data_IF_321238880708
#
_entry.id   IF_321238880708
#
_cell.length_a   1.000
_cell.length_b   1.000
_cell.length_c   1.000
_cell.angle_alpha   90.00
_cell.angle_beta   90.00
_cell.angle_gamma   90.00
#
_symmetry.space_group_name_H-M   'P 1'
#
loop_
_entity.id
_entity.type
_entity.pdbx_description
1 polymer ?
#
# COMPACT_ATOMS: atom_id res chain seq x y z
N UNK A 1 12.65 -7.50 36.74
CA UNK A 1 12.95 -6.63 35.29
C UNK A 1 13.05 -5.68 35.64
N UNK A 2 14.40 -5.20 34.80
CA UNK A 2 15.38 -3.65 35.09
C UNK A 2 13.98 -3.03 34.30
N UNK A 3 13.92 -1.54 34.55
CA UNK A 3 13.71 -0.43 34.30
C UNK A 3 13.77 -0.12 32.92
N UNK A 4 15.42 -0.35 32.68
CA UNK A 4 15.99 -0.08 31.60
C UNK A 4 15.31 -0.77 30.39
N UNK A 5 15.34 -2.54 30.90
CA UNK A 5 14.54 -2.95 29.27
C UNK A 5 13.26 -2.98 29.47
N UNK A 6 11.98 -2.51 30.20
CA UNK A 6 10.65 -1.96 30.34
C UNK A 6 11.23 -0.65 29.19
N UNK A 7 11.41 0.02 28.84
CA UNK A 7 11.69 1.03 28.11
C UNK A 7 11.81 1.10 26.76
N UNK A 8 13.25 0.18 27.08
CA UNK A 8 13.79 -0.34 25.31
C UNK A 8 12.46 -0.87 24.55
N UNK A 9 11.90 -1.91 25.42
CA UNK A 9 10.77 -2.78 25.15
C UNK A 9 9.91 -2.29 24.23
N UNK A 10 9.16 -0.74 25.86
CA UNK A 10 8.22 0.12 25.05
C UNK A 10 8.16 0.93 24.02
N UNK A 11 9.79 1.37 23.88
CA UNK A 11 10.49 2.18 22.59
C UNK A 11 9.78 1.07 20.90
N UNK A 12 10.35 0.01 21.27
CA UNK A 12 10.10 -0.92 20.04
C UNK A 12 8.95 -1.43 19.76
N UNK A 13 8.12 -1.42 20.67
CA UNK A 13 6.61 -1.40 20.72
C UNK A 13 6.01 -0.50 19.64
N UNK A 14 6.61 1.03 20.39
CA UNK A 14 6.10 1.83 19.88
C UNK A 14 6.46 2.20 18.24
N UNK A 15 8.15 2.09 18.40
CA UNK A 15 8.04 1.70 16.96
C UNK A 15 7.46 0.80 15.78
N UNK A 16 7.22 -0.33 16.37
CA UNK A 16 6.83 -1.33 15.70
C UNK A 16 5.40 -0.96 14.77
N UNK A 17 4.93 -0.04 16.29
CA UNK A 17 3.27 0.51 15.80
C UNK A 17 3.37 1.04 14.94
N UNK A 18 4.30 2.40 15.00
CA UNK A 18 4.25 3.29 13.57
C UNK A 18 4.82 2.87 12.78
N UNK A 19 5.56 1.68 12.48
CA UNK A 19 5.99 1.09 11.48
C UNK A 19 5.10 0.65 10.64
N UNK A 20 3.86 -0.16 11.74
CA UNK A 20 2.72 -0.91 10.52
C UNK A 20 2.16 -0.42 9.47
N UNK A 21 2.35 1.07 9.73
CA UNK A 21 1.77 1.62 8.63
C UNK A 21 2.27 1.65 7.03
N UNK A 22 3.65 0.98 7.45
CA UNK A 22 4.41 0.85 6.45
C UNK A 22 4.86 -0.39 5.79
N UNK A 23 4.06 -1.23 6.25
CA UNK A 23 3.65 -2.68 5.42
C UNK A 23 2.82 -2.82 4.72
N UNK A 24 3.08 -3.48 3.14
CA UNK A 24 2.17 -3.53 2.28
C UNK A 24 2.25 -5.05 1.57
N UNK A 25 1.29 -5.76 1.94
CA UNK A 25 1.25 -7.16 1.74
C UNK A 25 0.50 -7.87 0.50
N UNK A 26 0.43 -8.45 0.12
CA UNK A 26 -0.55 -9.29 -0.76
C UNK A 26 -1.46 -10.41 0.60
N UNK A 27 -2.66 -10.02 1.14
CA UNK A 27 -3.21 -10.51 1.81
C UNK A 27 -3.85 -11.97 1.53
N UNK A 28 -4.42 -11.90 0.00
CA UNK A 28 -5.28 -13.10 -0.60
C UNK A 28 -4.95 -12.47 -2.07
N UNK A 29 -4.59 -13.46 -3.38
CA UNK A 29 -4.54 -13.56 -4.29
C UNK A 29 -5.53 -14.29 -5.10
N UNK A 30 -6.73 -14.51 -5.42
CA UNK A 30 -7.15 -15.65 -6.36
C UNK A 30 -8.24 -15.51 -7.81
N UNK A 31 -9.03 -16.39 -8.32
CA UNK A 31 -9.59 -15.99 -9.53
C UNK A 31 -9.93 -14.27 -9.57
N UNK A 32 -10.43 -14.69 -8.58
CA UNK A 32 -11.98 -13.08 -8.12
C UNK A 32 -11.29 -12.19 -7.33
N UNK A 33 -10.44 -12.06 -6.99
CA UNK A 33 -10.24 -11.24 -5.86
C UNK A 33 -8.44 -10.94 -5.48
N UNK A 34 -8.23 -9.87 -5.68
CA UNK A 34 -6.82 -9.28 -5.01
C UNK A 34 -6.71 -8.41 -4.04
N UNK A 35 -6.05 -8.56 -2.58
CA UNK A 35 -6.69 -7.84 -1.23
C UNK A 35 -5.00 -7.89 -1.17
N UNK A 36 -4.86 -6.59 -0.91
CA UNK A 36 -3.95 -5.72 -0.30
C UNK A 36 -3.94 -5.54 0.87
N UNK A 37 -2.75 -5.85 2.14
CA UNK A 37 -3.04 -5.37 3.13
C UNK A 37 -1.78 -4.27 2.87
N UNK A 38 -2.14 -3.31 3.97
CA UNK A 38 -1.59 -2.27 3.97
C UNK A 38 -1.76 -1.35 5.43
N UNK A 39 -0.66 -1.66 6.32
CA UNK A 39 -0.66 -1.71 7.71
C UNK A 39 -1.89 -2.11 7.84
N UNK A 40 -3.08 -1.42 8.89
CA UNK A 40 -4.20 -1.58 9.69
C UNK A 40 -5.10 -1.70 8.09
N UNK A 41 -5.18 -1.31 7.01
CA UNK A 41 -6.14 -1.55 6.07
C UNK A 41 -6.30 -2.55 5.06
N UNK A 42 -7.09 -3.09 4.85
CA UNK A 42 -7.21 -3.99 3.74
C UNK A 42 -7.85 -3.24 2.58
N UNK A 43 -7.52 -3.40 1.33
CA UNK A 43 -7.66 -2.65 0.31
C UNK A 43 -7.91 -3.64 -0.73
N UNK A 44 -9.19 -4.37 -1.51
CA UNK A 44 -9.71 -5.01 -1.96
C UNK A 44 -9.96 -4.62 -3.88
N UNK A 45 -9.54 -5.59 -4.85
CA UNK A 45 -9.67 -5.40 -6.20
C UNK A 45 -10.47 -6.27 -6.82
N UNK A 46 -11.58 -6.16 -6.85
CA UNK A 46 -12.64 -7.50 -7.42
C UNK A 46 -12.68 -7.44 -8.54
N UNK A 47 -11.86 -8.42 -9.55
CA UNK A 47 -12.00 -8.92 -10.49
C UNK A 47 -13.29 -9.06 -11.00
N UNK A 48 -14.57 -9.25 -11.09
CA UNK A 48 -15.82 -9.99 -11.54
C UNK A 48 -16.73 -7.96 -11.19
N UNK A 49 -16.78 -7.53 -10.53
CA UNK A 49 -16.85 -5.99 -10.59
C UNK A 49 -16.17 -4.86 -11.24
N UNK A 50 -14.83 -5.68 -11.09
CA UNK A 50 -13.61 -4.22 -11.83
C UNK A 50 -13.45 -3.08 -11.10
N UNK A 51 -13.53 -3.16 -9.97
CA UNK A 51 -13.35 -2.33 -9.10
C UNK A 51 -12.39 -2.80 -7.54
N UNK A 52 -12.20 -0.99 -7.03
CA UNK A 52 -11.26 -1.26 -6.05
C UNK A 52 -12.43 -0.60 -4.55
N UNK A 53 -12.16 -1.44 -3.57
CA UNK A 53 -12.79 -1.02 -2.39
C UNK A 53 -12.03 -1.36 -1.29
N UNK A 54 -12.51 -0.17 -0.10
CA UNK A 54 -11.73 -1.15 0.99
C UNK A 54 -12.96 -0.51 2.10
N UNK A 55 -13.00 -1.66 2.81
CA UNK A 55 -14.47 -1.95 3.42
C UNK A 55 -15.60 -1.89 2.69
N UNK A 56 -16.59 -1.27 3.12
CA UNK A 56 -17.53 -0.86 2.13
C UNK A 56 -17.55 0.00 1.09
N UNK A 57 -16.96 0.95 1.02
CA UNK A 57 -16.83 1.87 0.21
C UNK A 57 -16.09 1.19 -1.51
N UNK A 58 -16.34 1.99 -2.50
CA UNK A 58 -16.07 1.59 -3.55
C UNK A 58 -14.84 3.40 -3.44
N UNK A 59 -13.43 2.90 -4.18
CA UNK A 59 -12.85 3.89 -4.11
C UNK A 59 -12.56 3.89 -5.52
N UNK A 60 -12.19 3.22 -6.42
CA UNK A 60 -12.12 3.48 -7.77
C UNK A 60 -12.65 2.35 -8.63
N UNK A 61 -13.38 2.58 -9.98
CA UNK A 61 -13.48 1.61 -11.18
C UNK A 61 -12.33 1.39 -11.76
N UNK A 62 -11.86 0.08 -12.70
CA UNK A 62 -10.47 -0.01 -12.98
C UNK A 62 -10.22 0.34 -14.01
N UNK A 63 -11.52 1.22 -14.72
CA UNK A 63 -11.17 1.94 -16.15
C UNK A 63 -11.15 3.60 -15.75
N UNK A 64 -11.65 4.12 -14.30
CA UNK A 64 -11.01 5.25 -13.93
C UNK A 64 -9.41 4.84 -13.34
N UNK A 65 -9.20 4.23 -13.17
CA UNK A 65 -7.33 4.17 -13.09
C UNK A 65 -7.11 4.57 -14.58
N UNK A 66 -5.57 5.51 -14.29
CA UNK A 66 -4.81 5.52 -15.31
C UNK A 66 -3.02 5.19 -15.19
N UNK A 67 -2.89 4.61 -13.92
CA UNK A 67 -1.45 4.25 -13.47
C UNK A 67 -1.47 3.63 -12.26
N UNK A 68 -0.70 2.86 -12.06
CA UNK A 68 -0.09 2.76 -10.53
C UNK A 68 0.80 3.56 -10.53
N UNK A 69 1.21 4.34 -9.61
CA UNK A 69 1.97 5.36 -9.33
C UNK A 69 2.93 4.63 -8.07
N UNK A 70 4.24 3.82 -8.28
CA UNK A 70 5.14 3.75 -7.28
C UNK A 70 6.33 5.06 -6.99
N UNK A 71 6.18 5.62 -5.80
CA UNK A 71 6.84 6.80 -6.05
C UNK A 71 7.68 6.56 -4.90
N UNK A 72 8.87 7.04 -4.84
CA UNK A 72 10.51 6.88 -3.82
C UNK A 72 9.63 8.27 -2.42
N UNK A 73 10.28 7.88 -1.93
CA UNK A 73 10.61 9.16 -0.58
C UNK A 73 11.95 8.56 0.05
N UNK A 74 13.02 9.48 -0.04
CA UNK A 74 14.30 9.38 0.39
C UNK A 74 13.99 9.62 1.89
N UNK A 75 15.08 8.86 3.10
CA UNK A 75 14.94 9.47 4.42
C UNK A 75 14.90 10.81 4.41
N UNK A 76 14.35 11.18 6.05
CA UNK A 76 14.61 12.66 6.40
C UNK A 76 14.99 12.66 7.58
N UNK A 77 14.76 13.70 8.99
CA UNK A 77 15.03 13.96 10.10
C UNK A 77 13.96 12.95 11.16
N UNK A 78 12.44 12.77 10.64
CA UNK A 78 11.35 12.43 11.00
C UNK A 78 11.05 11.09 10.57
N UNK A 79 11.41 10.97 9.31
CA UNK A 79 10.70 9.27 8.44
C UNK A 79 11.72 8.38 7.92
N UNK A 80 11.63 7.73 8.02
CA UNK A 80 12.95 6.73 7.64
C UNK A 80 12.48 6.90 5.20
N UNK A 81 13.36 6.37 5.13
CA UNK A 81 12.79 5.87 3.30
C UNK A 81 11.72 5.09 3.34
N UNK A 82 10.56 5.39 2.29
CA UNK A 82 9.66 4.69 1.74
C UNK A 82 9.15 4.41 0.93
N UNK A 83 8.56 3.44 -0.13
CA UNK A 83 8.02 3.35 -0.97
C UNK A 83 6.28 3.73 -0.92
N UNK A 84 5.98 4.17 -1.87
CA UNK A 84 3.94 4.35 -1.77
C UNK A 84 3.56 4.15 -3.10
N UNK A 85 3.05 3.50 -3.12
CA UNK A 85 1.82 2.86 -3.68
C UNK A 85 0.51 3.67 -3.72
N UNK A 86 0.55 4.46 -5.32
CA UNK A 86 -0.60 4.66 -5.26
C UNK A 86 -1.61 4.64 -6.70
N UNK A 87 -3.06 4.66 -6.50
CA UNK A 87 -3.83 4.52 -8.27
C UNK A 87 -3.86 5.77 -8.82
N UNK A 88 -3.44 6.21 -9.64
CA UNK A 88 -3.82 7.68 -10.16
C UNK A 88 -5.20 7.29 -11.24
N UNK A 89 -5.81 8.11 -10.74
CA UNK A 89 -7.26 7.86 -11.44
C UNK A 89 -7.27 8.89 -12.57
N UNK A 90 -8.58 9.27 -13.52
CA UNK A 90 -8.83 10.06 -14.79
C UNK A 90 -9.29 11.03 -13.94
N UNK A 91 -8.96 12.42 -13.94
CA UNK A 91 -8.72 13.66 -13.56
C UNK A 91 -7.46 14.23 -13.26
N UNK A 92 -6.99 15.53 -13.29
CA UNK A 92 -5.98 15.97 -12.52
C UNK A 92 -4.93 15.85 -11.28
N UNK A 93 -5.92 15.65 -10.41
CA UNK A 93 -5.71 15.79 -9.08
C UNK A 93 -6.49 14.52 -8.93
N UNK A 94 -6.97 13.44 -9.09
CA UNK A 94 -7.51 12.28 -7.92
C UNK A 94 -6.27 11.07 -7.91
N UNK A 95 -6.06 10.75 -7.04
CA UNK A 95 -5.38 9.66 -6.44
C UNK A 95 -6.01 8.66 -5.82
N UNK A 96 -5.43 7.51 -5.47
CA UNK A 96 -5.98 6.59 -4.61
C UNK A 96 -4.60 6.03 -3.57
N UNK A 97 -4.59 6.32 -2.34
CA UNK A 97 -3.25 5.98 -1.62
C UNK A 97 -3.69 4.19 -1.26
N UNK A 98 -2.51 3.43 -2.44
CA UNK A 98 -3.23 2.09 -1.60
C UNK A 98 -2.14 1.29 -0.16
N UNK A 99 -1.10 2.07 -0.66
CA UNK A 99 -0.12 1.53 1.04
C UNK A 99 0.79 2.39 0.85
N UNK A 100 2.35 2.01 2.01
CA UNK A 100 3.65 2.54 2.12
C UNK A 100 4.38 1.02 2.36
N UNK A 101 5.54 0.80 1.95
CA UNK A 101 6.68 -0.07 2.30
C UNK A 101 7.58 0.55 2.46
N UNK A 102 8.45 0.44 3.26
CA UNK A 102 9.74 0.77 3.74
C UNK A 102 11.08 -0.72 2.64
N UNK A 103 10.19 -1.41 1.92
CA UNK A 103 10.81 -2.21 1.01
C UNK A 103 10.38 -2.31 -0.43
N UNK A 104 11.57 -1.46 -1.16
CA UNK A 104 11.70 -1.42 -2.27
C UNK A 104 10.69 -2.86 -3.29
N UNK A 105 11.33 -4.16 -2.94
CA UNK A 105 10.78 -5.27 -3.44
C UNK A 105 9.46 -5.38 -3.20
N UNK A 106 8.68 -5.23 -1.51
CA UNK A 106 7.36 -5.49 -1.60
C UNK A 106 6.22 -4.72 -2.03
N UNK A 107 7.15 -3.09 -2.29
CA UNK A 107 5.95 -1.73 -2.68
C UNK A 107 5.81 -2.40 -4.78
N UNK A 108 7.18 -2.86 -4.96
CA UNK A 108 7.09 -3.66 -6.76
C UNK A 108 6.18 -4.97 -7.40
N UNK A 109 6.39 -5.87 -6.15
CA UNK A 109 5.65 -6.85 -6.22
C UNK A 109 3.94 -6.15 -6.21
N UNK A 110 3.69 -5.78 -4.87
CA UNK A 110 2.04 -5.12 -5.03
C UNK A 110 1.75 -4.35 -6.59
N UNK A 111 2.86 -3.44 -6.95
CA UNK A 111 2.42 -2.73 -7.62
C UNK A 111 2.37 -3.85 -9.15
N UNK A 112 2.83 -4.26 -9.39
CA UNK A 112 2.53 -5.40 -10.76
C UNK A 112 2.10 -6.15 -10.24
N UNK A 113 0.84 -6.47 -9.18
CA UNK A 113 -0.27 -7.68 -9.25
C UNK A 113 -1.12 -7.03 -9.15
N UNK A 114 -1.14 -5.45 -8.78
CA UNK A 114 -2.00 -4.36 -9.22
C UNK A 114 -2.15 -3.95 -10.67
N UNK A 115 -1.28 -3.78 -11.56
CA UNK A 115 -0.70 -3.75 -12.47
C UNK A 115 -1.46 -5.33 -13.25
N UNK A 116 -1.38 -6.26 -13.00
CA UNK A 116 -1.49 -7.40 -13.67
C UNK A 116 -3.40 -7.16 -13.62
N UNK A 117 -3.90 -7.20 -12.41
CA UNK A 117 -5.53 -8.01 -12.15
C UNK A 117 -6.18 -6.56 -12.93
N UNK A 118 -5.44 -5.11 -13.14
CA UNK A 118 -6.19 -3.60 -13.50
C UNK A 118 -6.09 -3.51 -14.89
N UNK A 119 -4.76 -4.18 -15.74
CA UNK A 119 -4.67 -3.89 -17.07
C UNK A 119 -3.69 -2.44 -17.06
N UNK A 120 -3.17 -2.27 -16.08
CA UNK A 120 -2.70 -0.62 -15.64
C UNK A 120 -1.24 -0.21 -15.51
N UNK A 121 -0.44 0.31 -16.46
CA UNK A 121 0.76 0.87 -16.32
C UNK A 121 1.15 0.76 -14.70
N UNK A 122 2.46 0.50 -14.70
CA UNK A 122 3.41 1.00 -13.44
C UNK A 122 3.85 2.35 -14.06
N UNK A 123 4.38 2.80 -13.20
CA UNK A 123 4.99 3.91 -13.19
C UNK A 123 5.77 4.31 -12.22
N UNK A 124 6.85 4.66 -12.33
CA UNK A 124 7.91 4.58 -11.01
C UNK A 124 8.27 6.05 -10.77
N UNK A 125 8.07 6.82 -10.07
CA UNK A 125 8.75 8.76 -10.06
C UNK A 125 9.23 8.66 -8.56
#
# INVERSE_FOLDING_TARGET
MNPMQILISLLQTLRDWLWSEYSLDIALHDETTLQIQAGSRLIEFTLRSRSVWKASRRLARFHDIRSIDLTHYAATSDRPEYWKVSLKLNGWFRSVLIGKSLSDVDASIAAARISAVTGKPVRSL
#
